data_IF_599643893571
#
_entry.id   IF_599643893571
#
_cell.length_a   1.000
_cell.length_b   1.000
_cell.length_c   1.000
_cell.angle_alpha   90.00
_cell.angle_beta   90.00
_cell.angle_gamma   90.00
#
_symmetry.space_group_name_H-M   'P 1'
#
loop_
_entity.id
_entity.type
_entity.pdbx_description
1 polymer ?
#
# COMPACT_ATOMS: atom_id res chain seq x y z
N UNK A 1 -2.45 -15.32 -11.22
CA UNK A 1 -1.66 -14.96 -12.10
C UNK A 1 -0.86 -14.03 -11.43
N UNK A 2 0.67 -14.01 -11.85
CA UNK A 2 1.55 -12.88 -11.24
C UNK A 2 1.95 -12.13 -12.12
N UNK A 3 1.82 -10.81 -13.00
CA UNK A 3 2.23 -9.68 -13.56
C UNK A 3 3.28 -8.95 -13.14
N UNK A 4 4.09 -9.04 -14.10
CA UNK A 4 5.49 -7.96 -13.79
C UNK A 4 5.78 -6.77 -14.49
N UNK A 5 6.47 -6.08 -13.94
CA UNK A 5 6.54 -4.33 -14.65
C UNK A 5 8.04 -4.29 -14.39
N UNK A 6 8.25 -3.42 -14.98
CA UNK A 6 9.43 -2.76 -15.04
C UNK A 6 9.57 -0.89 -15.37
N UNK A 7 9.17 -0.24 -13.91
CA UNK A 7 8.72 1.22 -14.40
C UNK A 7 9.93 2.05 -13.40
N UNK A 8 10.54 2.43 -14.00
CA UNK A 8 11.51 3.68 -13.30
C UNK A 8 12.69 3.17 -12.52
N UNK A 9 12.78 1.77 -13.33
CA UNK A 9 14.16 1.35 -12.48
C UNK A 9 13.43 0.28 -12.05
N UNK A 10 12.03 -0.11 -11.12
CA UNK A 10 11.75 -0.89 -10.27
C UNK A 10 11.19 -1.84 -11.22
N UNK A 11 11.53 -3.20 -10.59
CA UNK A 11 11.35 -4.21 -10.66
C UNK A 11 9.76 -4.74 -9.58
N UNK A 12 8.67 -4.49 -9.85
CA UNK A 12 7.26 -4.97 -9.58
C UNK A 12 6.54 -6.25 -10.08
N UNK A 13 6.48 -7.00 -9.05
CA UNK A 13 5.15 -7.94 -9.05
C UNK A 13 3.80 -7.75 -8.36
N UNK A 14 2.65 -8.01 -9.37
CA UNK A 14 1.49 -7.90 -8.64
C UNK A 14 0.40 -9.23 -8.95
N UNK A 15 -0.81 -9.21 -8.19
CA UNK A 15 -1.49 -10.74 -8.15
C UNK A 15 -2.28 -10.08 -9.21
N UNK A 16 -2.54 -8.96 -9.85
CA UNK A 16 -3.79 -7.91 -10.60
C UNK A 16 -3.32 -7.54 -11.73
N UNK A 17 -3.45 -7.00 -13.08
CA UNK A 17 -2.68 -5.91 -13.57
C UNK A 17 -3.24 -5.02 -13.57
N UNK A 18 -1.84 -3.96 -13.63
CA UNK A 18 -1.60 -2.25 -12.74
C UNK A 18 -1.97 -2.02 -14.74
N UNK A 19 -3.43 -1.02 -14.71
CA UNK A 19 -3.36 -0.31 -15.76
C UNK A 19 -2.81 0.71 -15.99
N UNK A 20 -2.33 1.23 -17.24
CA UNK A 20 -0.95 1.57 -17.75
C UNK A 20 -0.21 1.27 -17.57
N UNK A 21 0.17 0.25 -17.03
CA UNK A 21 1.74 -0.45 -16.83
C UNK A 21 1.88 -1.30 -18.25
N UNK A 22 2.59 -1.88 -18.87
CA UNK A 22 3.28 -2.77 -19.95
C UNK A 22 3.92 -3.36 -18.90
N UNK A 23 3.46 -5.25 -19.19
CA UNK A 23 3.88 -5.89 -18.78
C UNK A 23 5.43 -6.50 -19.17
N UNK A 24 6.73 -6.52 -18.38
CA UNK A 24 7.67 -7.07 -18.75
C UNK A 24 8.72 -7.88 -18.36
N UNK A 25 9.09 -8.83 -19.14
CA UNK A 25 9.62 -10.03 -18.74
C UNK A 25 10.74 -10.42 -18.01
N UNK A 26 10.71 -9.25 -17.24
CA UNK A 26 12.30 -8.93 -16.19
C UNK A 26 12.11 -10.42 -15.29
N UNK A 27 13.12 -11.13 -15.35
CA UNK A 27 13.54 -12.09 -14.52
C UNK A 27 14.17 -11.65 -12.75
N UNK A 28 14.32 -11.01 -12.55
CA UNK A 28 15.14 -10.42 -11.31
C UNK A 28 14.10 -10.40 -10.54
N UNK A 29 14.29 -10.82 -8.83
CA UNK A 29 13.42 -10.98 -7.77
C UNK A 29 12.54 -9.40 -7.67
N UNK A 30 11.80 -9.41 -7.39
CA UNK A 30 11.27 -7.94 -7.39
C UNK A 30 11.45 -7.18 -6.38
N UNK A 31 11.62 -5.58 -6.43
CA UNK A 31 11.78 -4.84 -5.25
C UNK A 31 10.48 -4.63 -4.67
N UNK A 32 9.15 -4.36 -4.95
CA UNK A 32 8.20 -4.26 -4.50
C UNK A 32 6.69 -5.68 -5.05
N UNK A 33 6.00 -6.22 -4.30
CA UNK A 33 4.95 -6.77 -4.36
C UNK A 33 3.69 -6.33 -4.11
N UNK A 34 3.02 -6.49 -4.73
CA UNK A 34 1.45 -5.44 -4.49
C UNK A 34 0.41 -6.46 -5.20
N UNK A 35 -0.28 -6.83 -3.92
CA UNK A 35 -1.84 -7.13 -3.57
C UNK A 35 -2.73 -6.04 -4.38
N UNK A 36 -4.01 -6.17 -5.08
CA UNK A 36 -4.53 -5.31 -5.62
C UNK A 36 -5.87 -6.15 -4.75
N UNK A 37 -6.93 -4.72 -4.32
CA UNK A 37 -8.26 -5.39 -3.79
C UNK A 37 -8.26 -6.74 -2.85
N UNK A 38 -6.99 -6.36 -2.31
CA UNK A 38 -7.02 -7.39 -0.95
C UNK A 38 -6.52 -7.30 0.43
N UNK A 39 -7.03 -7.30 1.54
CA UNK A 39 -6.47 -7.08 2.54
C UNK A 39 -5.66 -8.41 3.24
N UNK A 40 -4.23 -8.28 3.76
CA UNK A 40 -3.87 -9.10 4.52
C UNK A 40 -4.44 -9.85 5.36
N UNK A 41 -4.16 -10.88 5.75
CA UNK A 41 -5.33 -11.89 6.73
C UNK A 41 -4.80 -11.35 7.90
N UNK A 42 -2.98 -10.81 8.01
CA UNK A 42 -3.12 -10.69 9.50
C UNK A 42 -3.40 -9.33 10.18
N UNK A 43 -3.96 -8.51 8.95
CA UNK A 43 -4.01 -6.85 9.33
C UNK A 43 -5.01 -6.82 10.49
N UNK A 44 -6.09 -7.54 10.91
CA UNK A 44 -7.09 -7.20 12.11
C UNK A 44 -6.62 -7.63 12.64
N UNK A 45 -5.31 -8.40 13.19
CA UNK A 45 -4.35 -8.82 14.31
C UNK A 45 -3.20 -7.25 14.62
N UNK A 46 -3.03 -6.90 13.47
CA UNK A 46 -2.30 -5.26 14.07
C UNK A 46 -2.86 -4.61 13.64
N UNK A 47 -4.44 -4.30 13.39
CA UNK A 47 -4.77 -3.23 13.82
C UNK A 47 -5.59 -3.25 15.45
N UNK A 48 -5.53 -4.18 16.13
CA UNK A 48 -6.03 -4.83 17.79
C UNK A 48 -4.85 -4.10 18.29
N UNK A 49 -4.18 -4.05 17.85
CA UNK A 49 -3.01 -3.18 18.50
C UNK A 49 -3.07 -1.97 18.78
N UNK A 50 -1.97 -1.42 19.91
CA UNK A 50 -1.91 -0.08 19.64
C UNK A 50 -1.45 0.59 18.18
N UNK A 51 -2.25 1.47 17.56
CA UNK A 51 -1.73 2.24 16.52
C UNK A 51 -1.18 3.77 16.89
N UNK A 52 -0.26 4.11 16.29
CA UNK A 52 0.94 5.39 16.68
C UNK A 52 0.01 6.16 15.36
N UNK A 53 -0.34 7.25 15.16
CA UNK A 53 -0.26 8.33 14.34
C UNK A 53 1.05 8.75 13.99
N UNK A 54 1.69 8.68 12.36
CA UNK A 54 2.62 9.41 12.15
C UNK A 54 3.02 10.35 11.54
N UNK A 55 1.68 10.57 11.15
CA UNK A 55 1.38 11.86 9.88
C UNK A 55 0.12 12.26 9.54
N UNK A 56 -0.47 13.22 9.48
CA UNK A 56 -2.03 14.13 9.00
C UNK A 56 -1.46 15.07 7.97
N UNK A 57 -1.93 14.95 6.75
CA UNK A 57 -2.06 16.21 6.26
C UNK A 57 -2.50 17.20 6.25
N UNK A 58 -1.90 18.36 6.13
CA UNK A 58 -2.32 20.07 6.01
C UNK A 58 -3.64 19.83 5.12
N UNK A 59 -3.18 19.60 3.68
CA UNK A 59 -4.40 20.03 2.87
C UNK A 59 -5.54 18.87 3.66
N UNK A 60 -6.74 19.50 3.00
CA UNK A 60 -7.76 18.59 3.84
C UNK A 60 -9.00 18.83 2.31
N UNK A 61 -9.44 17.39 1.94
CA UNK A 61 -10.73 17.40 0.77
C UNK A 61 -11.74 18.12 1.12
N UNK A 62 -12.69 18.02 0.20
CA UNK A 62 -14.00 19.04 0.57
C UNK A 62 -14.89 17.84 1.86
N UNK A 63 -15.01 19.02 2.92
CA UNK A 63 -16.02 18.43 4.15
C UNK A 63 -14.70 18.45 5.10
N UNK A 64 -13.01 18.90 4.71
CA UNK A 64 -12.68 18.89 5.87
C UNK A 64 -11.68 18.00 6.54
N UNK A 65 -12.13 16.88 5.11
CA UNK A 65 -11.51 15.69 6.02
C UNK A 65 -9.79 15.84 5.42
N UNK A 66 -8.68 15.33 6.27
CA UNK A 66 -7.11 15.59 5.81
C UNK A 66 -7.35 14.42 4.31
N UNK A 67 -6.28 14.72 3.29
CA UNK A 67 -6.34 14.18 2.27
C UNK A 67 -5.53 12.91 2.26
N UNK A 68 -4.30 13.17 3.26
CA UNK A 68 -4.28 11.58 3.57
C UNK A 68 -3.71 11.23 5.82
N UNK A 69 -3.75 10.26 5.95
CA UNK A 69 -3.61 10.32 7.31
C UNK A 69 -2.80 8.71 7.07
N UNK A 70 -1.63 8.98 7.98
CA UNK A 70 -0.41 7.70 8.18
C UNK A 70 -0.39 7.18 9.29
N UNK A 71 -0.74 6.31 9.85
CA UNK A 71 -0.63 5.47 11.25
C UNK A 71 0.62 4.50 10.60
N UNK A 72 0.99 4.18 11.62
CA UNK A 72 2.43 2.36 12.14
C UNK A 72 1.52 1.84 13.03
N UNK A 73 1.24 0.58 12.12
CA UNK A 73 0.68 -1.11 12.65
C UNK A 73 1.88 -1.69 13.57
N UNK A 74 1.57 -2.62 14.72
CA UNK A 74 2.32 -3.64 15.56
C UNK A 74 3.67 -2.94 14.86
N UNK A 75 3.54 -1.86 16.28
CA UNK A 75 4.92 -1.25 16.50
C UNK A 75 6.11 -0.53 15.47
N UNK A 76 4.99 -0.71 14.55
CA UNK A 76 5.84 0.19 13.06
C UNK A 76 6.27 -0.78 12.32
N UNK A 77 5.89 -2.09 12.22
CA UNK A 77 6.28 -2.66 11.57
C UNK A 77 5.33 -3.02 10.00
N UNK A 78 4.53 -2.17 10.29
CA UNK A 78 4.10 -1.67 8.86
C UNK A 78 3.17 -0.16 8.77
N UNK A 79 2.99 0.27 7.99
CA UNK A 79 2.65 1.36 7.78
C UNK A 79 0.99 1.73 7.24
N UNK A 80 -0.13 1.72 7.64
CA UNK A 80 -1.69 2.32 6.93
C UNK A 80 -1.51 3.55 6.49
N UNK A 81 -1.73 4.19 5.16
CA UNK A 81 -2.15 5.54 4.85
C UNK A 81 -3.61 5.08 4.11
N UNK A 82 -4.73 5.80 4.27
CA UNK A 82 -5.65 6.18 4.76
C UNK A 82 -6.18 7.87 3.71
N UNK A 83 -6.10 7.11 2.25
CA UNK A 83 -6.71 8.58 1.51
C UNK A 83 -8.17 9.11 2.26
N UNK A 84 -8.92 10.50 1.81
CA UNK A 84 -9.86 10.75 2.40
C UNK A 84 -10.93 10.03 1.06
N UNK A 85 -10.66 9.51 0.08
CA UNK A 85 -11.38 9.03 -0.77
C UNK A 85 -11.90 7.57 -0.82
N UNK A 86 -11.01 7.10 0.73
CA UNK A 86 -11.10 5.57 0.99
C UNK A 86 -10.49 5.01 1.15
N UNK A 87 -9.37 5.31 -0.04
CA UNK A 87 -8.15 4.04 -0.79
C UNK A 87 -7.70 4.13 0.05
N UNK A 88 -6.93 3.14 0.55
CA UNK A 88 -5.94 2.60 1.81
C UNK A 88 -5.18 1.47 1.11
N UNK A 89 -3.45 2.14 1.99
CA UNK A 89 -2.44 0.84 1.56
C UNK A 89 -2.05 0.94 2.85
N UNK A 90 -1.41 -0.76 2.77
CA UNK A 90 -0.60 -0.96 3.63
C UNK A 90 0.72 -1.53 3.33
N UNK A 91 1.79 -0.83 3.65
CA UNK A 91 2.92 -1.18 3.26
C UNK A 91 3.88 -1.59 4.69
N UNK A 92 4.90 -2.62 4.47
CA UNK A 92 5.80 -3.37 5.15
C UNK A 92 7.02 -2.32 5.44
N UNK A 93 7.22 -2.11 6.58
CA UNK A 93 8.77 -1.22 6.79
C UNK A 93 10.10 -1.41 5.88
N UNK A 94 10.04 -2.39 5.43
CA UNK A 94 11.35 -2.35 4.42
C UNK A 94 10.85 -1.95 3.15
N UNK A 95 9.57 -1.68 2.66
CA UNK A 95 9.02 -1.08 1.69
C UNK A 95 9.00 -2.22 0.38
N UNK A 96 8.73 -3.38 0.57
CA UNK A 96 8.83 -4.62 -0.03
C UNK A 96 7.69 -5.04 -0.16
N UNK A 97 6.38 -4.96 0.40
CA UNK A 97 5.25 -5.53 -0.11
C UNK A 97 4.53 -3.97 0.25
N UNK A 98 2.95 -4.19 -0.74
CA UNK A 98 2.24 -3.30 -0.60
C UNK A 98 0.82 -3.89 -0.88
N UNK A 99 0.21 -3.72 0.33
CA UNK A 99 -1.51 -4.27 -0.15
C UNK A 99 -2.18 -2.34 -0.25
N UNK A 100 -3.02 -2.58 -1.51
CA UNK A 100 -4.34 -1.74 -1.96
C UNK A 100 -5.61 -2.24 -1.81
N UNK A 101 -6.13 -1.39 -0.93
CA UNK A 101 -7.53 -1.68 -1.53
C UNK A 101 -8.60 -0.34 -1.31
N UNK A 102 -9.63 -0.24 -1.93
CA UNK A 102 -10.58 0.83 -2.16
C UNK A 102 -11.85 0.66 -2.94
N UNK A 103 -12.82 1.37 -2.62
CA UNK A 103 -14.30 1.68 -2.60
C UNK A 103 -14.57 1.14 -4.01
#
# INVERSE_FOLDING_TARGET
>A
MIYRYLVYGLCIAADAPIPGLVESPASAEPDLKIWLQLEPPWLAECLAMRETLWYVSPEQEDGGKPALTVTKLAAGAYFRFVYADGSTFILDRSTTRLWATWP
#
